data_IF_351731496888
#
_entry.id   IF_351731496888
#
_cell.length_a   1.000
_cell.length_b   1.000
_cell.length_c   1.000
_cell.angle_alpha   90.00
_cell.angle_beta   90.00
_cell.angle_gamma   90.00
#
_symmetry.space_group_name_H-M   'P 1'
#
loop_
_entity.id
_entity.type
_entity.pdbx_description
1 polymer ?
#
# COMPACT_ATOMS: atom_id res chain seq x y z
N UNK A 1 11.59 -20.32 -18.59
CA UNK A 1 10.36 -19.43 -19.22
C UNK A 1 10.62 -18.02 -18.75
N UNK A 2 10.59 -17.03 -19.16
CA UNK A 2 11.08 -15.56 -19.07
C UNK A 2 10.17 -15.53 -17.70
N UNK A 3 8.81 -15.69 -17.73
CA UNK A 3 8.19 -15.39 -16.43
C UNK A 3 8.98 -15.87 -15.25
N UNK A 4 9.29 -17.50 -15.02
CA UNK A 4 9.52 -18.08 -14.08
C UNK A 4 11.11 -17.45 -13.89
N UNK A 5 12.18 -16.64 -14.60
CA UNK A 5 12.63 -15.91 -14.71
C UNK A 5 12.73 -14.60 -13.81
N UNK A 6 12.11 -14.41 -14.45
CA UNK A 6 11.68 -12.78 -13.72
C UNK A 6 10.94 -13.06 -12.20
N UNK A 7 10.08 -13.85 -11.89
CA UNK A 7 9.55 -14.37 -10.28
C UNK A 7 11.14 -14.69 -9.34
N UNK A 8 11.83 -15.22 -10.25
CA UNK A 8 13.26 -15.74 -9.33
C UNK A 8 14.31 -14.52 -9.16
N UNK A 9 14.00 -13.43 -9.80
CA UNK A 9 14.80 -12.35 -9.61
C UNK A 9 14.15 -11.53 -9.21
N UNK A 10 12.66 -11.25 -8.78
CA UNK A 10 11.66 -10.65 -7.73
C UNK A 10 11.79 -11.09 -6.43
N UNK A 11 11.87 -12.72 -6.37
CA UNK A 11 12.21 -13.53 -4.93
C UNK A 11 13.10 -13.16 -4.42
N UNK A 12 14.12 -13.11 -4.81
CA UNK A 12 15.91 -13.06 -4.80
C UNK A 12 16.08 -11.94 -3.70
N UNK A 13 16.66 -12.60 -2.25
CA UNK A 13 17.47 -12.00 -1.50
C UNK A 13 17.41 -10.75 -1.33
N UNK A 14 17.90 -9.87 -2.55
CA UNK A 14 18.92 -8.51 -2.67
C UNK A 14 17.49 -7.61 -2.75
N UNK A 15 16.07 -8.66 -3.40
CA UNK A 15 14.99 -7.67 -3.30
C UNK A 15 14.39 -7.40 -1.76
N UNK A 16 14.33 -6.17 -1.32
CA UNK A 16 13.95 -5.71 0.19
C UNK A 16 12.45 -5.59 0.31
N UNK A 17 11.90 -5.07 -0.94
CA UNK A 17 10.67 -4.51 -1.07
C UNK A 17 9.71 -5.06 -2.23
N UNK A 18 8.25 -5.66 -2.15
CA UNK A 18 7.69 -5.85 -2.95
C UNK A 18 6.28 -5.40 -2.58
N UNK A 19 6.06 -4.55 -3.96
CA UNK A 19 4.53 -4.02 -3.63
C UNK A 19 3.60 -4.63 -4.95
N UNK A 20 2.88 -5.25 -3.96
CA UNK A 20 1.73 -6.09 -4.49
C UNK A 20 -0.04 -4.81 -3.98
N UNK A 21 -0.64 -5.23 -5.47
CA UNK A 21 -1.83 -4.94 -5.70
C UNK A 21 -2.59 -5.87 -6.72
N UNK A 22 -4.40 -5.53 -6.17
CA UNK A 22 -4.68 -6.20 -7.51
C UNK A 22 -5.69 -5.06 -8.12
N UNK A 23 -6.36 -5.42 -9.49
CA UNK A 23 -7.61 -4.72 -10.04
C UNK A 23 -8.07 -5.97 -10.52
N UNK A 24 -9.59 -5.63 -10.70
CA UNK A 24 -10.71 -6.78 -10.75
C UNK A 24 -10.84 -6.56 -12.61
N UNK A 25 -11.08 -7.53 -12.82
CA UNK A 25 -11.20 -8.03 -14.42
C UNK A 25 -12.39 -8.75 -14.53
N UNK A 26 -13.32 -8.19 -15.28
CA UNK A 26 -14.46 -9.14 -16.11
C UNK A 26 -14.22 -9.55 -17.47
N UNK A 27 -14.36 -11.21 -17.16
CA UNK A 27 -14.48 -11.69 -18.21
C UNK A 27 -15.50 -11.72 -18.62
N UNK A 28 -15.30 -12.23 -19.96
CA UNK A 28 -16.59 -12.53 -20.48
C UNK A 28 -16.23 -14.20 -21.55
N UNK A 29 -16.78 -15.19 -20.71
CA UNK A 29 -16.79 -16.45 -21.39
C UNK A 29 -17.81 -17.15 -22.12
N UNK A 30 -17.48 -17.52 -23.60
CA UNK A 30 -18.19 -17.68 -24.60
C UNK A 30 -19.13 -18.60 -24.77
N UNK A 31 -18.97 -19.74 -23.84
CA UNK A 31 -19.24 -20.87 -23.59
C UNK A 31 -20.34 -21.85 -22.83
N UNK A 32 -20.83 -20.82 -22.01
CA UNK A 32 -21.74 -20.84 -20.97
C UNK A 32 -23.09 -20.38 -21.23
N UNK A 33 -24.36 -21.28 -21.06
CA UNK A 33 -25.74 -20.80 -20.72
C UNK A 33 -26.00 -19.98 -19.86
N UNK A 34 -24.40 -19.60 -18.38
CA UNK A 34 -25.26 -18.96 -17.73
C UNK A 34 -24.67 -17.60 -17.69
N UNK A 35 -25.33 -16.87 -18.06
CA UNK A 35 -24.30 -15.15 -17.79
C UNK A 35 -23.60 -14.70 -16.51
N UNK A 36 -23.47 -15.12 -15.94
CA UNK A 36 -22.85 -15.02 -14.45
C UNK A 36 -21.12 -14.64 -15.10
N UNK A 37 -21.23 -13.36 -15.36
CA UNK A 37 -20.15 -12.49 -15.33
C UNK A 37 -18.92 -12.22 -14.29
N UNK A 38 -17.98 -13.60 -14.50
CA UNK A 38 -17.62 -13.88 -13.00
C UNK A 38 -16.11 -12.64 -13.07
N UNK A 39 -15.87 -12.31 -11.84
CA UNK A 39 -15.14 -10.91 -11.15
C UNK A 39 -13.97 -11.98 -11.16
N UNK A 40 -13.04 -11.77 -11.88
CA UNK A 40 -11.21 -12.43 -11.79
C UNK A 40 -10.95 -11.02 -11.56
N UNK A 41 -9.06 -11.70 -11.21
CA UNK A 41 -8.64 -10.21 -10.61
C UNK A 41 -6.93 -10.85 -11.13
N UNK A 42 -6.61 -9.11 -11.42
CA UNK A 42 -5.06 -9.67 -11.81
C UNK A 42 -3.98 -8.53 -10.87
N UNK A 43 -2.92 -9.54 -10.23
CA UNK A 43 -2.38 -8.70 -9.22
C UNK A 43 -0.60 -8.57 -9.99
N UNK A 44 -0.81 -7.47 -9.59
CA UNK A 44 0.80 -6.98 -9.71
C UNK A 44 1.74 -6.90 -8.95
N UNK A 45 2.87 -7.48 -9.36
CA UNK A 45 4.34 -7.80 -8.18
C UNK A 45 4.89 -6.84 -8.50
N UNK A 46 5.74 -5.52 -7.65
CA UNK A 46 6.90 -5.20 -8.29
C UNK A 46 7.53 -4.76 -7.40
N UNK A 47 9.34 -4.73 -7.46
CA UNK A 47 10.01 -4.45 -6.46
C UNK A 47 10.12 -2.72 -6.66
N UNK A 48 10.80 -2.35 -5.65
CA UNK A 48 11.01 -0.87 -4.87
C UNK A 48 11.51 0.16 -6.72
N UNK A 49 10.95 1.48 -6.34
CA UNK A 49 11.70 2.19 -7.42
C UNK A 49 12.70 2.79 -7.00
N UNK A 50 13.66 2.32 -6.22
CA UNK A 50 14.85 2.81 -5.60
C UNK A 50 15.84 1.34 -6.60
N UNK A 51 15.01 0.15 -6.47
CA UNK A 51 15.76 -0.87 -7.00
C UNK A 51 16.48 -0.46 -8.80
N UNK A 52 17.78 -0.43 -8.96
CA UNK A 52 18.11 -0.45 -10.56
C UNK A 52 17.63 -1.05 -11.46
N UNK A 53 17.28 -2.49 -11.19
CA UNK A 53 16.69 -3.45 -11.92
C UNK A 53 15.18 -3.24 -11.96
N UNK A 54 14.43 -2.73 -12.86
CA UNK A 54 12.90 -2.82 -12.59
C UNK A 54 12.02 -3.94 -12.99
N UNK A 55 11.55 -4.61 -11.96
CA UNK A 55 10.88 -5.72 -12.49
C UNK A 55 8.98 -5.95 -12.05
N UNK A 56 8.06 -6.34 -13.17
CA UNK A 56 6.86 -5.79 -12.83
C UNK A 56 6.48 -7.62 -13.48
N UNK A 57 5.47 -8.17 -12.80
CA UNK A 57 5.02 -8.97 -13.01
C UNK A 57 3.83 -8.83 -12.94
N UNK A 58 2.96 -9.63 -13.80
CA UNK A 58 0.99 -9.27 -13.54
C UNK A 58 0.82 -11.07 -13.62
N UNK A 59 -0.10 -11.34 -12.78
CA UNK A 59 -0.87 -12.66 -12.15
C UNK A 59 -2.33 -12.23 -12.77
N UNK A 60 -2.83 -13.05 -13.54
CA UNK A 60 -4.19 -13.53 -13.99
C UNK A 60 -4.76 -14.32 -12.67
N UNK A 61 -6.12 -14.14 -11.77
CA UNK A 61 -6.33 -15.17 -10.87
C UNK A 61 -7.83 -15.16 -10.88
N UNK A 62 -8.18 -15.89 -11.06
CA UNK A 62 -10.09 -16.30 -11.20
C UNK A 62 -10.51 -15.51 -10.17
N UNK A 63 -9.95 -15.30 -8.75
CA UNK A 63 -10.92 -15.44 -7.42
C UNK A 63 -10.04 -14.91 -6.58
N UNK A 64 -10.42 -13.45 -5.77
CA UNK A 64 -8.98 -12.67 -4.87
C UNK A 64 -8.33 -13.59 -3.76
N UNK A 65 -8.40 -14.88 -4.05
CA UNK A 65 -7.85 -16.13 -2.72
C UNK A 65 -6.48 -15.03 -2.84
N UNK A 66 -5.96 -15.45 -1.13
CA UNK A 66 -3.98 -14.95 -1.15
C UNK A 66 -3.34 -16.28 -1.15
N UNK A 67 -3.85 -17.50 -1.73
CA UNK A 67 -3.25 -18.69 -1.82
C UNK A 67 -2.48 -18.71 -2.69
N UNK A 68 -2.59 -18.21 -3.99
CA UNK A 68 -1.69 -18.54 -4.92
C UNK A 68 -0.70 -17.32 -4.74
N UNK A 69 -0.56 -15.84 -3.79
CA UNK A 69 0.95 -15.41 -3.60
C UNK A 69 0.98 -15.81 -2.46
N UNK A 70 0.53 -16.46 -1.85
CA UNK A 70 1.11 -16.85 -0.50
C UNK A 70 2.26 -18.31 -0.74
N UNK A 71 1.74 -18.89 -1.98
CA UNK A 71 2.56 -20.01 -1.96
C UNK A 71 3.49 -19.58 -3.29
N UNK A 72 3.36 -18.47 -3.49
CA UNK A 72 4.36 -17.71 -4.46
C UNK A 72 5.76 -16.70 -3.24
N UNK A 73 4.77 -16.67 -2.43
CA UNK A 73 5.88 -16.21 -1.85
C UNK A 73 6.53 -16.76 -0.57
N UNK A 74 6.53 -18.13 -0.12
CA UNK A 74 7.10 -18.89 0.78
C UNK A 74 8.02 -18.50 1.51
N UNK A 75 8.66 -18.24 0.43
CA UNK A 75 10.29 -18.39 0.57
C UNK A 75 10.83 -16.47 0.81
N UNK A 76 9.85 -15.72 0.58
CA UNK A 76 10.45 -14.38 0.41
C UNK A 76 10.56 -14.10 2.10
N UNK A 77 11.76 -13.49 2.12
CA UNK A 77 12.22 -12.31 3.34
C UNK A 77 12.25 -11.06 2.93
N UNK A 78 11.22 -9.82 3.50
CA UNK A 78 11.13 -8.73 3.26
C UNK A 78 9.85 -8.04 3.51
N UNK A 79 9.80 -7.18 2.89
CA UNK A 79 8.26 -5.97 3.12
C UNK A 79 7.74 -6.21 2.04
N UNK A 80 6.61 -6.48 2.11
CA UNK A 80 5.09 -6.44 1.07
C UNK A 80 4.29 -4.81 1.67
N UNK A 81 4.61 -4.26 0.65
CA UNK A 81 3.55 -2.76 0.51
C UNK A 81 2.45 -3.35 0.18
N UNK A 82 1.40 -3.19 0.42
CA UNK A 82 -0.23 -3.66 0.41
C UNK A 82 -0.90 -2.85 0.65
N UNK A 83 -2.43 -3.08 0.37
CA UNK A 83 -3.80 -2.49 0.82
C UNK A 83 -3.73 -3.49 1.59
N UNK A 84 -5.46 -3.05 2.50
CA UNK A 84 -5.73 -3.29 3.89
C UNK A 84 -6.04 -4.77 3.60
N UNK A 85 -6.45 -5.21 2.45
CA UNK A 85 -6.98 -6.77 2.23
C UNK A 85 -6.43 -7.83 2.93
N UNK A 86 -7.54 -8.18 3.90
CA UNK A 86 -7.06 -9.33 4.75
C UNK A 86 -6.54 -10.48 4.41
N UNK A 87 -6.59 -10.48 3.50
CA UNK A 87 -5.25 -12.08 2.67
C UNK A 87 -4.53 -11.76 2.79
N UNK A 88 -3.25 -10.50 3.08
CA UNK A 88 -2.08 -10.14 3.47
C UNK A 88 -1.81 -10.37 4.82
N UNK A 89 -2.79 -10.14 5.79
CA UNK A 89 -2.45 -10.33 6.83
C UNK A 89 -2.44 -12.13 7.64
N UNK A 90 -2.82 -12.55 6.70
CA UNK A 90 -3.04 -14.32 6.41
C UNK A 90 -1.85 -14.77 6.03
N UNK A 91 -1.08 -13.68 5.04
CA UNK A 91 0.40 -14.49 4.89
C UNK A 91 1.01 -13.83 5.55
N UNK A 92 1.35 -13.02 6.19
CA UNK A 92 2.13 -12.53 7.58
C UNK A 92 2.02 -13.70 8.43
N UNK A 93 0.62 -14.30 8.53
CA UNK A 93 0.66 -15.19 9.74
C UNK A 93 1.49 -16.84 9.15
N UNK A 94 1.62 -16.69 7.96
CA UNK A 94 2.07 -18.06 6.93
C UNK A 94 3.52 -17.96 6.95
N UNK A 95 4.43 -16.66 6.93
CA UNK A 95 5.43 -16.83 6.83
C UNK A 95 5.71 -15.47 7.88
N UNK A 96 6.24 -15.59 8.94
CA UNK A 96 7.37 -14.94 9.32
C UNK A 96 7.93 -13.96 9.02
N UNK A 97 8.55 -13.88 8.65
CA UNK A 97 10.12 -13.60 7.46
C UNK A 97 9.58 -12.14 7.21
N UNK A 98 8.15 -12.20 6.62
CA UNK A 98 7.34 -11.25 6.06
C UNK A 98 7.21 -10.17 6.41
N UNK A 99 7.39 -8.45 6.31
CA UNK A 99 6.78 -7.17 6.84
C UNK A 99 5.70 -7.11 6.28
N UNK A 100 4.26 -6.83 6.73
CA UNK A 100 3.85 -5.69 5.91
C UNK A 100 4.05 -4.15 6.17
N UNK A 101 4.02 -3.69 4.83
CA UNK A 101 3.96 -1.77 4.81
C UNK A 101 2.19 -1.81 3.95
N UNK A 102 1.34 -1.24 4.99
CA UNK A 102 0.36 -0.73 4.58
C UNK A 102 0.19 0.42 3.83
N UNK A 103 -0.34 0.58 2.21
CA UNK A 103 0.24 1.39 1.13
C UNK A 103 -0.71 3.11 1.62
N UNK A 104 0.35 3.74 1.83
CA UNK A 104 0.02 5.18 2.06
C UNK A 104 -1.09 5.88 0.53
N UNK A 105 -0.38 5.09 -0.37
CA UNK A 105 -1.50 5.49 -1.24
C UNK A 105 -3.22 5.59 -1.20
N UNK A 106 -3.41 4.43 -0.93
CA UNK A 106 -4.95 3.83 -0.48
C UNK A 106 -5.24 4.61 0.36
N UNK A 107 -4.57 4.81 1.62
CA UNK A 107 -5.08 6.14 2.72
C UNK A 107 -5.09 6.99 2.22
N UNK A 108 -4.48 8.35 1.69
CA UNK A 108 -4.48 9.10 0.76
C UNK A 108 -5.48 9.55 -0.28
N UNK A 109 -5.65 8.65 -0.79
CA UNK A 109 -7.22 8.44 -1.95
C UNK A 109 -8.64 8.99 -1.15
N UNK A 110 -8.77 8.27 0.15
CA UNK A 110 -9.91 8.33 1.20
C UNK A 110 -10.19 9.49 1.35
N UNK A 111 -9.05 10.24 2.02
CA UNK A 111 -8.63 11.57 2.06
C UNK A 111 -8.82 12.48 0.70
N UNK A 112 -8.41 12.28 -0.31
CA UNK A 112 -8.59 13.02 -1.37
C UNK A 112 -9.95 13.06 -1.56
N UNK A 113 -10.44 12.00 -1.44
CA UNK A 113 -11.90 12.16 -2.19
C UNK A 113 -12.99 12.69 -1.56
N UNK A 114 -12.71 12.80 -0.08
CA UNK A 114 -13.21 13.81 0.71
C UNK A 114 -13.06 14.72 0.17
N UNK A 115 -11.82 15.50 0.10
CA UNK A 115 -11.51 16.78 0.02
C UNK A 115 -12.02 17.17 -1.44
N UNK A 116 -12.27 16.85 -2.28
CA UNK A 116 -12.57 16.87 -3.78
C UNK A 116 -14.08 17.55 -3.82
N UNK A 117 -14.93 16.88 -2.79
CA UNK A 117 -16.24 17.04 -2.82
C UNK A 117 -16.68 18.37 -1.78
N UNK A 118 -15.50 18.86 -1.49
CA UNK A 118 -15.72 20.25 -0.35
C UNK A 118 -15.80 21.75 -1.28
N UNK A 119 -16.20 22.30 -0.60
CA UNK A 119 -16.62 23.76 -1.30
C UNK A 119 -15.00 24.68 -0.23
N UNK A 120 -14.36 25.37 -1.28
CA UNK A 120 -13.43 26.50 -1.18
C UNK A 120 -13.38 26.67 0.36
N UNK A 121 -14.43 27.14 0.69
CA UNK A 121 -14.07 28.10 2.21
C UNK A 121 -14.35 27.09 3.23
N UNK A 122 -14.90 25.39 3.04
CA UNK A 122 -14.76 24.84 3.86
C UNK A 122 -13.14 23.71 4.04
N UNK A 123 -12.72 23.78 2.80
CA UNK A 123 -11.59 22.94 2.50
C UNK A 123 -10.38 22.99 3.43
N UNK A 124 -9.83 24.58 3.76
CA UNK A 124 -8.90 24.76 4.70
C UNK A 124 -9.21 24.32 6.52
N UNK A 125 -10.12 24.29 6.54
CA UNK A 125 -10.79 24.06 7.97
C UNK A 125 -11.96 22.82 8.36
N UNK A 126 -11.55 21.77 7.21
CA UNK A 126 -11.63 20.18 7.20
C UNK A 126 -10.21 19.38 7.55
N UNK A 127 -10.94 18.53 8.55
CA UNK A 127 -10.50 17.63 9.43
C UNK A 127 -9.53 16.85 8.32
N UNK A 128 -10.16 16.22 7.39
CA UNK A 128 -9.84 15.25 5.46
C UNK A 128 -8.54 16.29 5.03
N UNK A 129 -9.10 17.74 4.94
CA UNK A 129 -7.79 18.65 4.44
C UNK A 129 -6.65 18.48 5.26
N UNK A 130 -6.55 18.30 6.65
CA UNK A 130 -5.50 18.41 7.67
C UNK A 130 -4.72 17.27 7.46
N UNK A 131 -5.16 16.45 7.62
CA UNK A 131 -4.80 14.84 7.20
C UNK A 131 -4.03 14.49 6.23
N UNK A 132 -5.30 15.06 5.22
CA UNK A 132 -4.34 14.70 4.16
C UNK A 132 -2.97 15.75 3.49
N UNK A 133 -2.87 16.88 4.07
CA UNK A 133 -1.81 17.62 4.31
C UNK A 133 -0.78 17.01 5.07
N UNK A 134 -0.88 16.47 6.00
CA UNK A 134 0.18 15.89 6.66
C UNK A 134 0.71 14.43 5.92
N UNK A 135 -0.22 13.64 5.35
CA UNK A 135 0.02 12.26 5.01
C UNK A 135 0.98 12.86 3.43
N UNK A 136 0.76 14.45 3.06
CA UNK A 136 1.66 14.95 1.58
C UNK A 136 2.69 14.94 1.79
N UNK A 137 3.48 15.43 3.42
CA UNK A 137 4.46 15.67 3.99
C UNK A 137 5.52 14.79 3.61
N UNK A 138 4.84 13.73 4.11
CA UNK A 138 5.62 12.10 4.02
C UNK A 138 6.30 11.88 2.18
N UNK A 139 5.18 11.93 1.51
CA UNK A 139 5.28 12.31 -0.10
C UNK A 139 6.25 12.61 -0.04
N UNK A 140 6.04 14.20 -0.26
CA UNK A 140 7.18 15.08 0.16
C UNK A 140 8.87 14.85 0.63
N UNK A 141 8.99 14.06 1.32
CA UNK A 141 10.14 13.53 2.13
C UNK A 141 10.78 12.59 0.94
N UNK A 142 9.87 11.81 1.01
CA UNK A 142 10.29 10.51 0.09
C UNK A 142 11.13 11.29 -1.66
N UNK A 143 9.97 11.84 -1.95
CA UNK A 143 10.27 12.48 -3.49
C UNK A 143 11.11 13.23 -3.39
N UNK A 144 11.91 14.30 -1.86
CA UNK A 144 13.36 14.56 -1.82
C UNK A 144 14.10 13.71 -1.33
N UNK A 145 14.72 12.84 -1.35
CA UNK A 145 15.26 11.21 -1.09
C UNK A 145 15.90 10.88 -2.19
N UNK A 146 14.60 10.84 -3.40
CA UNK A 146 14.92 10.26 -4.55
C UNK A 146 15.34 11.08 -5.25
N UNK A 147 15.19 12.86 -5.67
CA UNK A 147 16.26 13.45 -5.94
C UNK A 147 17.36 14.40 -5.76
N UNK A 148 17.89 13.60 -4.25
CA UNK A 148 18.95 13.60 -3.83
C UNK A 148 19.53 12.15 -4.26
N UNK A 149 19.09 11.40 -4.34
CA UNK A 149 19.97 10.04 -5.35
C UNK A 149 20.29 9.36 -3.73
N UNK A 150 19.66 9.53 -2.71
CA UNK A 150 20.57 9.21 -1.45
C UNK A 150 20.15 7.36 -1.11
N UNK A 151 21.27 7.30 -0.54
CA UNK A 151 21.45 5.82 -0.42
C UNK A 151 20.60 5.07 0.90
N UNK A 152 20.72 3.90 0.79
CA UNK A 152 19.47 3.01 1.15
C UNK A 152 19.80 3.53 3.03
N UNK A 153 20.94 3.44 3.44
CA UNK A 153 21.01 3.64 5.08
C UNK A 153 20.77 5.10 5.15
N UNK A 154 21.82 6.09 4.68
CA UNK A 154 21.01 7.46 4.73
C UNK A 154 19.71 7.82 4.30
N UNK A 155 18.39 7.08 3.62
CA UNK A 155 17.09 7.32 3.72
C UNK A 155 16.70 6.94 4.95
N UNK A 156 17.21 5.64 5.50
CA UNK A 156 16.44 4.94 6.85
C UNK A 156 16.91 6.11 7.49
N UNK A 157 18.22 6.65 7.85
CA UNK A 157 18.64 7.72 8.74
C UNK A 157 17.49 8.68 8.53
N UNK A 158 17.57 9.42 7.29
CA UNK A 158 16.62 10.59 7.30
C UNK A 158 15.25 10.10 7.42
N UNK A 159 14.66 9.23 7.35
CA UNK A 159 13.23 8.85 7.86
C UNK A 159 12.86 8.82 9.03
N UNK A 160 13.97 8.13 10.14
CA UNK A 160 14.17 8.48 11.50
C UNK A 160 14.02 9.54 12.31
N UNK A 161 14.81 10.33 11.32
CA UNK A 161 14.71 11.30 12.42
C UNK A 161 13.96 12.93 11.69
N UNK A 162 13.44 12.22 10.59
CA UNK A 162 12.17 13.28 10.17
C UNK A 162 10.74 13.13 9.87
N UNK A 163 10.67 11.86 10.36
CA UNK A 163 9.02 10.98 10.34
C UNK A 163 8.30 11.27 11.27
N UNK A 164 9.25 10.99 13.12
CA UNK A 164 8.27 11.16 13.86
C UNK A 164 7.45 12.07 14.06
N UNK A 165 7.51 13.43 13.37
CA UNK A 165 7.06 14.64 13.52
C UNK A 165 6.04 15.04 13.11
N UNK A 166 5.93 14.34 11.73
CA UNK A 166 4.47 13.99 11.38
C UNK A 166 3.63 12.42 11.31
N UNK A 167 4.26 11.52 12.07
CA UNK A 167 3.93 10.55 12.89
C UNK A 167 2.85 10.89 14.03
N UNK A 168 3.32 11.79 14.57
CA UNK A 168 2.62 12.36 15.98
C UNK A 168 1.38 13.34 15.71
N UNK A 169 1.86 13.96 14.62
CA UNK A 169 0.69 14.97 13.92
C UNK A 169 -0.49 14.06 13.65
N UNK A 170 0.05 13.18 12.88
CA UNK A 170 -0.79 12.26 12.19
C UNK A 170 -1.70 11.77 12.95
N UNK A 171 -1.07 11.17 13.96
CA UNK A 171 -1.91 10.05 15.39
C UNK A 171 -2.47 11.02 16.08
N UNK A 172 -2.36 12.33 16.22
CA UNK A 172 -3.38 13.48 17.14
C UNK A 172 -4.77 13.57 16.00
N UNK A 173 -4.71 13.96 14.95
CA UNK A 173 -5.32 14.30 13.68
C UNK A 173 -6.19 13.25 13.55
N UNK A 174 -5.82 11.65 13.42
CA UNK A 174 -6.59 10.37 13.10
C UNK A 174 -7.34 10.03 14.63
N UNK A 175 -6.03 10.05 15.51
CA UNK A 175 -7.21 8.89 17.11
C UNK A 175 -7.79 10.08 17.56
N UNK A 176 -7.64 11.32 18.07
CA UNK A 176 -8.19 12.42 18.65
C UNK A 176 -9.29 13.01 17.72
N UNK A 177 -9.95 12.39 16.17
CA UNK A 177 -10.55 12.56 15.96
C UNK A 177 -12.19 11.92 16.11
N UNK A 178 -13.34 12.63 16.40
CA UNK A 178 -14.71 11.84 16.40
C UNK A 178 -15.59 12.26 15.65
N UNK A 179 -15.21 11.66 14.41
CA UNK A 179 -16.28 12.08 13.36
C UNK A 179 -17.46 11.31 13.14
N UNK A 180 -18.54 12.14 12.24
CA UNK A 180 -20.19 10.94 12.39
C UNK A 180 -19.97 10.29 11.90
N UNK A 181 -20.59 9.02 12.54
CA UNK A 181 -20.59 7.19 12.17
C UNK A 181 -21.52 7.83 10.81
N UNK A 182 -20.55 6.66 10.20
CA UNK A 182 -21.09 6.48 8.54
C UNK A 182 -20.78 7.46 7.51
N UNK A 183 -20.50 8.65 8.12
CA UNK A 183 -19.75 9.58 7.39
C UNK A 183 -18.72 9.15 6.55
N UNK A 184 -18.19 9.65 5.13
CA UNK A 184 -17.06 9.26 4.27
C UNK A 184 -15.81 9.78 5.25
N UNK A 185 -15.36 10.74 6.17
CA UNK A 185 -14.62 10.97 6.87
C UNK A 185 -14.16 10.12 8.26
N UNK A 186 -15.40 9.27 8.46
CA UNK A 186 -15.55 8.09 9.65
C UNK A 186 -14.86 6.97 9.33
N UNK A 187 -15.38 6.51 7.91
CA UNK A 187 -14.71 5.55 7.31
C UNK A 187 -13.04 5.68 6.60
N UNK A 188 -12.40 6.75 6.62
CA UNK A 188 -11.47 6.97 6.02
C UNK A 188 -10.51 6.95 7.52
N UNK A 189 -10.79 7.60 8.61
CA UNK A 189 -10.49 7.35 9.66
C UNK A 189 -10.39 5.55 10.39
N UNK A 190 -11.55 5.41 10.56
CA UNK A 190 -11.36 3.96 10.64
C UNK A 190 -10.22 3.02 10.02
N UNK A 191 -10.52 3.46 8.62
CA UNK A 191 -9.26 2.55 7.77
C UNK A 191 -7.85 2.76 8.06
N UNK A 192 -8.07 4.21 8.33
CA UNK A 192 -6.37 4.32 8.90
C UNK A 192 -5.63 3.93 10.26
N UNK A 193 -6.70 3.77 10.97
CA UNK A 193 -6.50 3.11 12.47
C UNK A 193 -6.26 1.42 12.37
N UNK A 194 -6.88 0.92 11.62
CA UNK A 194 -7.06 -0.55 11.01
C UNK A 194 -5.24 -0.19 10.72
N UNK A 195 -4.95 0.37 9.45
CA UNK A 195 -3.54 0.08 8.98
C UNK A 195 -2.21 0.57 10.03
N UNK A 196 -2.38 1.47 10.45
CA UNK A 196 -1.70 2.09 11.66
C UNK A 196 -0.69 1.59 11.72
N UNK A 197 -0.57 0.46 12.44
CA UNK A 197 0.71 -0.27 13.05
C UNK A 197 1.64 -0.58 11.50
N UNK A 198 1.08 -0.60 10.66
CA UNK A 198 1.85 -1.39 9.50
C UNK A 198 2.22 -0.51 8.49
N UNK A 199 1.74 1.24 8.79
CA UNK A 199 2.11 2.14 7.99
C UNK A 199 3.52 2.83 8.00
N UNK A 200 3.65 3.04 9.08
CA UNK A 200 5.48 3.18 9.57
C UNK A 200 6.39 2.25 9.10
N UNK A 201 5.95 0.54 8.63
CA UNK A 201 7.12 -0.04 8.33
C UNK A 201 8.28 0.43 7.50
N UNK A 202 7.61 1.25 6.79
CA UNK A 202 8.67 1.91 5.91
C UNK A 202 10.16 2.80 6.16
N UNK A 203 9.70 3.29 8.04
CA UNK A 203 10.92 4.07 8.23
C UNK A 203 12.17 3.12 8.08
N UNK A 204 12.27 1.95 8.62
CA UNK A 204 13.07 1.27 8.79
C UNK A 204 13.76 0.07 7.52
N UNK A 205 13.44 0.51 6.47
CA UNK A 205 13.55 -0.08 5.01
C UNK A 205 13.71 -0.11 3.85
#
# INVERSE_FOLDING_TARGET
PIYDRMQEDLLNNQVKVIHSDETTLVVSRKDEENKDRKKSYVYVYTNSFYDKKRIRIYDFQESRSIDKTAKWLKNYQGVIVCDNYNGYNSLKKQNENIKLQKCWAHVRRKYTDIVKNLKPKEKNNSKAYKILQAIQQLFNLESSYKRKNLLADERVERRRNEVPSIKEKLEKLVFESNPIKGSALYTAIEYTKECWNDLFTFIDN
#
